data_IF_565824288578
#
_entry.id   IF_565824288578
#
_cell.length_a   1.000
_cell.length_b   1.000
_cell.length_c   1.000
_cell.angle_alpha   90.00
_cell.angle_beta   90.00
_cell.angle_gamma   90.00
#
_symmetry.space_group_name_H-M   'P 1'
#
loop_
_entity.id
_entity.type
_entity.pdbx_description
1 polymer ?
#
# COMPACT_ATOMS: atom_id res chain seq x y z
N UNK A 1 4.05 71.50 -18.16
CA UNK A 1 5.32 70.20 -17.63
C UNK A 1 5.41 70.39 -16.44
N UNK A 2 5.39 71.47 -15.87
CA UNK A 2 5.47 71.13 -14.38
C UNK A 2 4.78 69.99 -13.23
N UNK A 3 3.63 70.12 -13.71
CA UNK A 3 2.92 68.82 -13.18
C UNK A 3 3.17 66.99 -13.24
N UNK A 4 3.86 67.40 -14.66
CA UNK A 4 3.96 65.60 -14.60
C UNK A 4 5.81 65.07 -14.42
N UNK A 5 6.69 65.68 -14.16
CA UNK A 5 7.84 65.64 -13.18
C UNK A 5 7.03 65.74 -11.72
N UNK A 6 5.99 65.96 -10.95
CA UNK A 6 5.93 66.17 -9.93
C UNK A 6 6.04 64.39 -9.53
N UNK A 7 4.70 64.08 -10.12
CA UNK A 7 4.05 62.85 -10.01
C UNK A 7 5.21 61.51 -10.57
N UNK A 8 6.33 61.69 -11.53
CA UNK A 8 6.92 60.64 -11.47
C UNK A 8 7.71 60.60 -9.87
N UNK A 9 8.33 61.71 -9.49
CA UNK A 9 8.93 61.63 -8.77
C UNK A 9 8.77 61.19 -7.38
N UNK A 10 7.31 61.35 -7.50
CA UNK A 10 6.54 61.02 -6.30
C UNK A 10 6.04 59.46 -6.51
N UNK A 11 6.04 58.35 -7.89
CA UNK A 11 5.96 57.31 -7.89
C UNK A 11 7.07 56.93 -7.65
N UNK A 12 8.40 57.32 -7.81
CA UNK A 12 9.68 56.76 -7.97
C UNK A 12 10.30 56.11 -6.27
N UNK A 13 9.44 57.67 -5.46
CA UNK A 13 9.59 57.60 -4.09
C UNK A 13 8.67 56.69 -3.40
N UNK A 14 7.60 56.14 -3.81
CA UNK A 14 6.73 54.96 -3.47
C UNK A 14 7.71 53.59 -3.86
N UNK A 15 7.75 53.70 -4.82
CA UNK A 15 8.55 52.52 -5.63
C UNK A 15 9.68 52.05 -4.57
N UNK A 16 10.56 52.81 -4.41
CA UNK A 16 11.61 53.04 -3.49
C UNK A 16 11.67 52.53 -1.87
N UNK A 17 10.47 52.90 -1.43
CA UNK A 17 10.00 52.25 0.14
C UNK A 17 9.13 50.82 -0.10
N UNK A 18 8.69 50.71 -1.28
CA UNK A 18 8.02 49.31 -1.23
C UNK A 18 9.40 48.34 -2.04
N UNK A 19 10.09 48.68 -2.54
CA UNK A 19 11.31 47.39 -2.51
C UNK A 19 12.11 47.34 -1.02
N UNK A 20 12.13 48.42 -0.68
CA UNK A 20 12.91 48.41 0.79
C UNK A 20 12.45 47.21 1.95
N UNK A 21 10.74 47.61 1.89
CA UNK A 21 10.12 46.40 2.84
C UNK A 21 10.19 45.27 2.26
N UNK A 22 10.41 44.87 0.71
CA UNK A 22 10.33 43.96 0.57
C UNK A 22 11.43 42.98 1.13
N UNK A 23 12.54 44.02 0.68
CA UNK A 23 14.16 43.56 1.27
C UNK A 23 13.86 43.15 2.75
N UNK A 24 13.47 43.79 3.35
CA UNK A 24 12.97 43.73 5.05
C UNK A 24 12.89 42.42 5.44
N UNK A 25 11.68 42.18 4.86
CA UNK A 25 10.33 41.24 5.30
C UNK A 25 11.10 39.58 4.46
N UNK A 26 11.73 39.87 3.20
CA UNK A 26 12.68 38.94 3.18
C UNK A 26 13.92 38.49 3.88
N UNK A 27 14.40 39.72 4.50
CA UNK A 27 15.46 39.37 5.15
C UNK A 27 15.08 38.89 6.95
N UNK A 28 14.14 39.41 7.28
CA UNK A 28 12.64 38.74 8.53
C UNK A 28 12.62 37.00 8.50
N UNK A 29 11.62 37.05 6.80
CA UNK A 29 11.73 35.28 6.87
C UNK A 29 12.56 34.29 6.94
N UNK A 30 13.71 35.03 6.25
CA UNK A 30 14.90 34.49 6.61
C UNK A 30 15.48 34.06 7.35
N UNK A 31 15.76 35.30 8.36
CA UNK A 31 16.12 35.22 9.70
C UNK A 31 15.29 34.14 11.22
N UNK A 32 13.98 34.02 10.28
CA UNK A 32 12.95 32.61 11.28
C UNK A 32 13.02 31.48 10.78
N UNK A 33 13.46 31.34 9.62
CA UNK A 33 14.06 30.05 9.00
C UNK A 33 15.32 29.26 9.70
N UNK A 34 16.20 29.91 10.19
CA UNK A 34 17.38 30.16 10.66
C UNK A 34 17.61 29.27 12.59
N UNK A 35 16.70 29.50 12.93
CA UNK A 35 16.50 28.81 14.42
C UNK A 35 15.67 27.64 14.59
N UNK A 36 14.96 27.46 13.65
CA UNK A 36 14.21 25.81 13.61
C UNK A 36 15.20 24.96 13.10
N UNK A 37 15.15 23.88 14.53
CA UNK A 37 16.26 23.07 14.47
C UNK A 37 15.94 21.68 13.46
N UNK A 38 17.12 21.16 13.26
CA UNK A 38 16.98 20.35 11.61
C UNK A 38 15.95 19.76 11.44
N UNK A 39 15.31 20.17 10.79
CA UNK A 39 14.28 19.06 10.58
C UNK A 39 14.31 17.46 10.46
N UNK A 40 13.63 16.75 11.09
CA UNK A 40 13.59 15.16 11.53
C UNK A 40 13.97 14.55 10.08
N UNK A 41 14.31 13.75 10.01
CA UNK A 41 13.96 12.93 8.46
C UNK A 41 12.42 12.93 7.93
N UNK A 42 12.11 12.93 6.63
CA UNK A 42 11.29 13.01 6.68
C UNK A 42 10.07 12.16 6.90
N UNK A 43 8.67 11.89 6.74
CA UNK A 43 8.03 10.99 7.49
C UNK A 43 7.68 10.08 6.34
N UNK A 44 7.55 8.54 6.20
CA UNK A 44 7.22 7.74 5.31
C UNK A 44 5.69 7.46 5.48
N UNK A 45 5.18 8.06 6.53
CA UNK A 45 3.45 7.99 6.68
C UNK A 45 2.94 9.18 6.70
N UNK A 46 1.90 9.43 5.77
CA UNK A 46 1.11 10.19 5.56
C UNK A 46 0.20 10.60 6.98
N UNK A 47 -0.09 11.81 7.11
CA UNK A 47 -0.99 12.07 8.33
C UNK A 47 -2.43 11.17 8.32
N UNK A 48 -3.26 10.83 8.96
CA UNK A 48 -4.63 10.68 9.28
C UNK A 48 -5.44 11.55 8.29
N UNK A 49 -6.21 10.96 7.65
CA UNK A 49 -7.37 11.63 7.31
C UNK A 49 -8.41 12.23 8.25
N UNK A 50 -8.75 13.17 8.38
CA UNK A 50 -9.59 13.74 9.27
C UNK A 50 -10.77 13.23 9.74
N UNK A 51 -11.77 12.66 8.81
CA UNK A 51 -12.52 11.98 9.61
C UNK A 51 -12.47 10.70 10.33
N UNK A 52 -11.06 10.06 10.92
CA UNK A 52 -10.46 9.07 11.76
C UNK A 52 -10.17 9.23 12.54
N UNK A 53 -10.50 10.21 13.71
CA UNK A 53 -10.87 10.90 14.48
C UNK A 53 -12.04 10.83 15.40
N UNK A 54 -13.00 10.26 14.42
CA UNK A 54 -14.60 10.15 15.30
C UNK A 54 -14.68 8.76 14.52
N UNK A 55 -15.86 8.29 15.14
CA UNK A 55 -16.39 6.79 14.56
C UNK A 55 -17.59 7.65 13.96
N UNK A 56 -17.04 7.24 12.46
CA UNK A 56 -18.50 7.36 11.96
C UNK A 56 -20.20 6.32 12.08
N UNK A 57 -20.84 6.77 12.45
CA UNK A 57 -22.02 6.46 12.34
C UNK A 57 -22.78 5.71 11.03
N UNK A 58 -22.36 5.64 10.12
CA UNK A 58 -22.81 5.70 8.76
C UNK A 58 -22.45 4.20 8.24
N UNK A 59 -20.70 3.88 8.81
CA UNK A 59 -20.26 3.15 8.19
C UNK A 59 -19.47 2.11 9.94
N UNK A 60 -20.90 1.65 10.64
CA UNK A 60 -20.72 0.67 11.75
C UNK A 60 -19.79 -0.89 11.43
N UNK A 61 -19.78 -1.24 10.39
CA UNK A 61 -19.52 -2.85 10.03
C UNK A 61 -17.41 -2.45 9.76
N UNK A 62 -17.39 -1.24 9.64
CA UNK A 62 -15.48 -1.38 9.75
C UNK A 62 -14.96 -1.24 10.94
N UNK A 63 -15.43 -0.80 12.05
CA UNK A 63 -14.82 -0.60 13.59
C UNK A 63 -14.37 -2.21 14.41
N UNK A 64 -15.19 -3.00 14.04
CA UNK A 64 -15.17 -4.26 14.51
C UNK A 64 -13.64 -5.59 13.45
N UNK A 65 -13.90 -5.16 12.23
CA UNK A 65 -12.96 -5.92 11.38
C UNK A 65 -11.69 -5.21 11.35
N UNK A 66 -11.11 -6.04 11.88
CA UNK A 66 -9.24 -6.01 12.03
C UNK A 66 -8.46 -6.09 10.78
N UNK A 67 -8.03 -5.65 9.89
CA UNK A 67 -7.32 -5.71 8.76
C UNK A 67 -6.44 -6.98 8.50
N UNK A 68 -6.94 -7.63 7.49
CA UNK A 68 -5.76 -9.11 7.08
C UNK A 68 -5.41 -8.77 5.62
N UNK A 69 -4.58 -9.55 5.69
CA UNK A 69 -3.56 -9.90 4.48
C UNK A 69 -3.80 -11.22 4.43
N UNK A 70 -3.43 -11.96 2.89
CA UNK A 70 -3.18 -13.37 2.97
C UNK A 70 -1.32 -13.41 2.60
N UNK A 71 -1.37 -14.54 3.47
CA UNK A 71 0.59 -14.65 4.34
C UNK A 71 0.67 -15.40 2.85
N UNK A 72 0.25 -15.73 1.94
CA UNK A 72 1.17 -16.53 0.68
C UNK A 72 1.69 -15.94 -0.26
N UNK A 73 1.19 -14.67 -0.13
CA UNK A 73 1.46 -13.33 -1.36
C UNK A 73 2.58 -12.31 -1.00
N UNK A 74 2.62 -12.19 0.75
CA UNK A 74 3.29 -11.21 1.27
C UNK A 74 4.81 -11.29 1.55
N UNK A 75 5.52 -12.51 0.64
CA UNK A 75 6.65 -12.19 0.42
C UNK A 75 7.51 -11.69 -1.13
N UNK A 76 6.11 -12.02 -2.13
CA UNK A 76 6.69 -10.84 -3.02
C UNK A 76 5.27 -9.97 -3.44
N UNK A 77 5.71 -9.27 -4.43
CA UNK A 77 4.60 -8.29 -4.99
C UNK A 77 3.53 -8.45 -6.33
N UNK A 78 2.72 -8.68 -5.54
CA UNK A 78 1.65 -8.89 -6.55
C UNK A 78 0.97 -7.73 -6.99
N UNK A 79 1.92 -6.87 -7.16
CA UNK A 79 1.40 -5.58 -7.55
C UNK A 79 2.52 -4.52 -7.80
N UNK A 80 2.36 -3.60 -8.71
CA UNK A 80 3.03 -2.95 -8.72
C UNK A 80 3.74 -1.38 -7.80
N UNK A 81 4.60 -0.96 -7.47
CA UNK A 81 5.22 0.05 -6.32
C UNK A 81 4.64 1.18 -6.78
N UNK A 82 5.10 1.66 -8.13
CA UNK A 82 5.35 3.18 -8.85
C UNK A 82 3.84 3.46 -9.00
N UNK A 83 3.35 4.79 -8.25
CA UNK A 83 2.04 5.63 -8.78
C UNK A 83 1.98 6.12 -10.40
N UNK A 84 3.13 6.31 -10.98
CA UNK A 84 3.19 6.65 -12.09
C UNK A 84 3.22 5.44 -13.45
N UNK A 85 4.06 4.05 -13.02
CA UNK A 85 4.49 3.77 -14.15
C UNK A 85 3.63 2.51 -13.74
N UNK A 86 2.69 2.17 -15.16
CA UNK A 86 1.15 1.71 -15.04
C UNK A 86 1.55 0.20 -15.57
N UNK A 87 2.66 -0.08 -16.38
CA UNK A 87 3.31 -1.52 -16.50
C UNK A 87 2.04 -2.53 -17.32
N UNK A 88 1.56 -1.72 -18.22
CA UNK A 88 0.67 -1.97 -19.01
C UNK A 88 1.56 -3.45 -19.83
N UNK A 89 0.37 -4.75 -19.86
CA UNK A 89 1.48 -5.55 -20.57
C UNK A 89 2.15 -6.47 -20.43
N UNK A 90 2.84 -6.27 -18.90
CA UNK A 90 4.59 -6.28 -18.29
C UNK A 90 3.88 -7.78 -17.66
N UNK A 91 5.27 -8.16 -17.35
CA UNK A 91 5.19 -9.47 -16.26
C UNK A 91 6.46 -9.02 -15.56
N UNK A 92 6.11 -9.51 -14.20
CA UNK A 92 7.31 -9.71 -12.99
C UNK A 92 6.85 -11.11 -12.76
N UNK A 93 8.55 -11.36 -12.78
CA UNK A 93 8.92 -13.61 -12.25
C UNK A 93 9.47 -13.18 -11.15
N UNK A 94 8.96 -13.89 -10.19
CA UNK A 94 9.54 -14.19 -8.97
C UNK A 94 10.12 -15.62 -8.91
N UNK A 95 11.27 -15.68 -8.92
CA UNK A 95 11.74 -17.18 -8.89
C UNK A 95 11.80 -17.52 -7.38
N UNK A 96 11.37 -18.61 -7.13
CA UNK A 96 11.03 -19.61 -5.50
C UNK A 96 12.02 -20.73 -5.60
N UNK A 97 12.52 -21.06 -4.60
CA UNK A 97 13.48 -22.80 -4.33
C UNK A 97 12.94 -24.12 -5.20
N UNK A 98 11.35 -23.83 -4.92
CA UNK A 98 10.28 -24.76 -5.25
C UNK A 98 9.41 -24.67 -6.59
N UNK A 99 9.75 -23.51 -7.21
CA UNK A 99 9.29 -23.19 -9.01
C UNK A 99 9.01 -21.27 -8.68
N UNK A 100 8.49 -20.88 -9.38
CA UNK A 100 7.84 -19.14 -9.89
C UNK A 100 6.82 -19.24 -9.45
N UNK A 101 6.42 -17.52 -9.40
CA UNK A 101 5.25 -16.63 -9.43
C UNK A 101 5.64 -15.77 -10.60
N UNK A 102 4.35 -15.99 -10.76
CA UNK A 102 4.40 -14.39 -12.30
C UNK A 102 3.10 -13.76 -12.31
N UNK A 103 3.41 -12.49 -12.25
CA UNK A 103 2.61 -11.61 -11.99
C UNK A 103 2.19 -10.75 -13.56
N UNK A 104 1.31 -11.23 -13.84
CA UNK A 104 1.20 -10.34 -15.57
C UNK A 104 -0.02 -9.32 -15.29
N UNK A 105 0.55 -8.34 -16.17
CA UNK A 105 -1.28 -7.23 -16.61
C UNK A 105 -1.53 -7.41 -17.83
N UNK A 106 -3.09 -6.64 -17.53
CA UNK A 106 -3.57 -6.55 -18.48
C UNK A 106 -3.41 -5.13 -19.53
N UNK A 107 -3.97 -4.81 -20.22
CA UNK A 107 -4.06 -3.34 -21.22
C UNK A 107 -4.27 -2.12 -20.45
N UNK A 108 -5.20 -2.37 -19.18
CA UNK A 108 -5.30 -1.47 -17.86
C UNK A 108 -4.19 -1.04 -16.78
N UNK A 109 -3.21 -1.80 -16.81
CA UNK A 109 -1.66 -2.51 -16.36
C UNK A 109 -2.17 -2.90 -15.38
N UNK A 110 -1.24 -2.78 -14.41
CA UNK A 110 -1.05 -3.84 -13.35
C UNK A 110 -1.51 -3.21 -12.13
N UNK A 111 -2.03 -4.07 -11.53
CA UNK A 111 -2.79 -3.93 -10.28
C UNK A 111 -1.76 -2.88 -9.19
N UNK A 112 -1.65 -1.52 -8.77
CA UNK A 112 -0.92 -1.10 -7.92
C UNK A 112 -1.25 -1.29 -6.23
N UNK A 113 -0.17 -1.19 -5.29
CA UNK A 113 -0.21 -1.35 -3.97
C UNK A 113 -1.35 -1.10 -3.59
N UNK A 114 -1.71 0.31 -4.21
CA UNK A 114 -3.29 1.21 -3.77
C UNK A 114 -4.22 0.12 -4.20
N UNK A 115 -4.15 -0.20 -5.14
CA UNK A 115 -5.35 -1.46 -5.75
C UNK A 115 -5.74 -2.28 -5.10
N UNK A 116 -4.80 -3.16 -3.98
CA UNK A 116 -4.57 -3.85 -3.17
C UNK A 116 -5.21 -3.57 -1.82
N UNK A 117 -5.15 -2.58 -1.86
CA UNK A 117 -6.25 -2.68 -0.40
C UNK A 117 -7.75 -2.62 -0.47
N UNK A 118 -8.39 -2.52 -1.87
CA UNK A 118 -9.66 -3.83 -2.49
C UNK A 118 -10.06 -4.86 -1.74
N UNK A 119 -8.57 -5.35 -1.90
CA UNK A 119 -7.89 -7.05 -2.01
C UNK A 119 -8.15 -7.36 -0.26
N UNK A 120 -7.46 -6.48 0.19
CA UNK A 120 -7.05 -6.48 2.01
C UNK A 120 -8.25 -6.28 2.60
N UNK A 121 -9.69 -5.23 2.38
CA UNK A 121 -11.09 -5.40 2.80
C UNK A 121 -11.48 -6.49 2.63
N UNK A 122 -11.54 -7.11 1.14
CA UNK A 122 -12.51 -8.24 0.84
C UNK A 122 -11.78 -9.79 1.78
N UNK A 123 -10.60 -9.50 1.92
CA UNK A 123 -10.04 -10.61 3.18
C UNK A 123 -10.55 -10.65 4.36
N UNK A 124 -10.34 -9.24 4.72
CA UNK A 124 -10.78 -8.64 6.30
C UNK A 124 -12.19 -9.22 6.75
N UNK A 125 -13.15 -8.81 5.26
CA UNK A 125 -14.58 -9.13 5.65
C UNK A 125 -14.57 -10.85 5.29
N UNK A 126 -14.06 -11.81 4.55
CA UNK A 126 -14.84 -13.05 4.24
C UNK A 126 -13.85 -13.62 5.66
N UNK A 127 -12.82 -12.95 6.12
CA UNK A 127 -12.23 -14.12 7.56
C UNK A 127 -13.30 -13.38 8.41
N UNK A 128 -13.61 -12.20 8.63
CA UNK A 128 -14.60 -11.95 10.07
C UNK A 128 -15.83 -12.83 9.53
N UNK A 129 -16.64 -12.76 8.55
CA UNK A 129 -17.83 -14.16 8.13
C UNK A 129 -17.35 -15.33 8.34
N UNK A 130 -16.19 -15.80 7.94
CA UNK A 130 -15.63 -17.31 8.71
C UNK A 130 -15.74 -17.80 9.94
N UNK A 131 -15.39 -16.67 10.90
CA UNK A 131 -15.15 -16.37 12.47
C UNK A 131 -16.29 -16.45 12.89
N UNK A 132 -17.65 -15.49 12.01
CA UNK A 132 -18.85 -16.03 13.02
C UNK A 132 -19.66 -17.26 12.58
N UNK A 133 -19.29 -17.50 11.30
CA UNK A 133 -20.08 -19.13 11.11
C UNK A 133 -19.24 -19.85 11.84
N UNK A 134 -18.10 -20.23 12.38
CA UNK A 134 -17.47 -21.43 12.85
C UNK A 134 -18.06 -21.04 14.34
N UNK A 135 -18.65 -19.92 14.83
CA UNK A 135 -18.96 -19.69 16.12
C UNK A 135 -20.47 -19.84 15.81
N UNK A 136 -21.46 -20.59 15.28
CA UNK A 136 -22.57 -20.39 14.63
C UNK A 136 -23.40 -19.32 14.70
N UNK A 137 -22.75 -18.27 14.32
CA UNK A 137 -23.24 -17.06 14.57
C UNK A 137 -23.37 -16.39 13.06
N UNK A 138 -23.21 -16.78 12.42
CA UNK A 138 -23.60 -16.75 10.40
C UNK A 138 -23.75 -18.03 9.54
N UNK A 139 -24.12 -17.38 8.38
CA UNK A 139 -23.78 -18.38 7.60
C UNK A 139 -22.63 -18.77 7.05
N UNK A 140 -22.10 -19.65 6.42
CA UNK A 140 -20.96 -19.51 4.98
C UNK A 140 -21.53 -18.87 4.30
N UNK A 141 -20.01 -17.76 4.26
CA UNK A 141 -19.53 -17.04 3.71
C UNK A 141 -19.85 -17.05 1.75
N UNK A 142 -20.73 -17.06 0.80
CA UNK A 142 -20.12 -17.31 -0.46
C UNK A 142 -18.58 -16.15 -1.23
N UNK A 143 -18.89 -16.50 -2.53
CA UNK A 143 -16.64 -15.79 -2.92
C UNK A 143 -18.09 -14.60 -2.99
N UNK A 144 -19.10 -14.19 -3.30
CA UNK A 144 -19.44 -12.53 -3.29
C UNK A 144 -19.28 -11.57 -1.97
N UNK A 145 -18.46 -10.52 -2.60
CA UNK A 145 -18.34 -9.47 -1.52
C UNK A 145 -19.07 -8.12 -1.94
N UNK A 146 -19.79 -6.73 -1.38
CA UNK A 146 -20.48 -6.48 -1.48
C UNK A 146 -20.57 -4.96 -0.69
N UNK A 147 -19.07 -4.07 -0.90
CA UNK A 147 -19.23 -2.97 -0.25
C UNK A 147 -19.82 -2.34 -0.82
N UNK A 148 -20.04 -0.90 -0.12
CA UNK A 148 -20.40 0.52 -0.20
C UNK A 148 -18.86 1.10 -0.85
N UNK A 149 -19.11 2.05 -1.65
CA UNK A 149 -17.86 3.30 -2.03
C UNK A 149 -17.18 3.71 -0.79
N UNK A 150 -18.48 4.70 -0.26
CA UNK A 150 -17.40 5.17 1.58
C UNK A 150 -16.83 4.09 2.35
N UNK A 151 -17.44 2.35 2.47
CA UNK A 151 -16.82 1.66 3.43
C UNK A 151 -15.34 1.41 2.46
N UNK A 152 -15.04 1.24 1.34
CA UNK A 152 -14.21 1.23 0.71
C UNK A 152 -12.93 1.85 1.02
N UNK A 153 -13.50 3.33 0.74
CA UNK A 153 -12.61 4.87 0.85
C UNK A 153 -11.85 5.08 2.45
N UNK A 154 -12.88 4.63 3.51
CA UNK A 154 -12.98 4.50 4.90
C UNK A 154 -11.73 3.10 5.64
N UNK A 155 -12.16 2.49 4.94
CA UNK A 155 -11.46 1.58 4.97
C UNK A 155 -9.99 1.01 5.07
N UNK A 156 -9.99 1.82 3.65
CA UNK A 156 -8.72 2.34 3.12
C UNK A 156 -7.88 3.94 3.31
N UNK A 157 -8.52 4.37 4.12
CA UNK A 157 -8.04 5.45 4.61
C UNK A 157 -7.83 6.81 3.52
N UNK A 158 -8.54 6.81 2.64
CA UNK A 158 -8.95 8.13 1.34
C UNK A 158 -9.62 8.78 1.53
N UNK A 159 -9.29 10.07 1.23
CA UNK A 159 -10.00 10.72 1.47
C UNK A 159 -11.28 10.93 0.50
N UNK A 160 -12.41 11.90 0.62
CA UNK A 160 -13.07 12.28 -0.20
C UNK A 160 -13.02 13.04 -0.93
N UNK A 161 -13.83 12.83 -2.50
CA UNK A 161 -13.29 13.42 -3.49
C UNK A 161 -14.35 13.17 -4.42
N UNK A 162 -14.95 14.13 -5.79
CA UNK A 162 -15.75 13.99 -6.87
C UNK A 162 -15.17 13.15 -7.91
N UNK A 163 -14.62 12.66 -8.30
CA UNK A 163 -14.13 11.74 -8.80
C UNK A 163 -13.83 9.60 -8.25
N UNK A 164 -14.14 9.55 -7.12
CA UNK A 164 -14.26 8.13 -6.60
C UNK A 164 -14.48 7.33 -7.31
N UNK A 165 -15.72 7.42 -7.66
CA UNK A 165 -16.09 6.05 -8.38
C UNK A 165 -15.74 5.68 -9.44
N UNK A 166 -14.76 6.83 -10.62
CA UNK A 166 -14.10 6.23 -11.68
C UNK A 166 -13.03 5.40 -11.46
N UNK A 167 -12.28 6.38 -10.11
CA UNK A 167 -11.13 5.63 -9.50
C UNK A 167 -11.60 4.11 -8.81
N UNK A 168 -12.35 3.82 -8.13
CA UNK A 168 -12.38 2.35 -7.98
C UNK A 168 -12.87 1.49 -8.81
N UNK A 169 -13.65 2.24 -10.17
CA UNK A 169 -13.57 1.00 -11.51
C UNK A 169 -12.80 0.72 -11.93
N UNK A 170 -11.74 2.05 -12.35
CA UNK A 170 -10.28 2.10 -12.96
C UNK A 170 -9.68 0.83 -12.12
N UNK A 171 -10.00 0.87 -10.39
CA UNK A 171 -8.93 0.34 -9.87
C UNK A 171 -9.45 -1.57 -9.66
N UNK A 172 -10.76 -1.88 -9.80
CA UNK A 172 -10.90 -2.92 -10.34
C UNK A 172 -11.06 -3.16 -11.67
N UNK A 173 -10.72 -2.64 -12.57
CA UNK A 173 -10.18 -2.93 -14.07
C UNK A 173 -8.84 -3.60 -13.63
N UNK A 174 -8.12 -2.71 -13.16
CA UNK A 174 -6.28 -3.35 -13.20
C UNK A 174 -6.72 -4.68 -12.30
N UNK A 175 -7.21 -4.41 -11.23
CA UNK A 175 -6.70 -5.99 -10.17
C UNK A 175 -7.76 -7.23 -10.92
N UNK A 176 -8.27 -7.17 -11.76
CA UNK A 176 -9.62 -8.22 -12.55
C UNK A 176 -8.72 -8.78 -13.52
N UNK A 177 -7.77 -7.41 -14.45
CA UNK A 177 -6.82 -8.03 -15.56
C UNK A 177 -5.39 -8.13 -14.78
N UNK A 178 -4.84 -8.26 -13.14
CA UNK A 178 -3.96 -8.66 -13.01
C UNK A 178 -4.02 -10.15 -12.56
N UNK A 179 -2.82 -11.23 -13.31
CA UNK A 179 -3.04 -12.28 -13.07
C UNK A 179 -1.90 -12.89 -12.75
N UNK A 180 -2.03 -13.57 -11.40
CA UNK A 180 -1.35 -14.38 -10.62
C UNK A 180 -1.25 -16.03 -11.19
N UNK A 181 0.32 -16.07 -11.72
CA UNK A 181 0.36 -17.68 -12.09
C UNK A 181 1.68 -18.34 -11.27
N UNK A 182 1.31 -19.31 -10.40
CA UNK A 182 1.75 -19.76 -9.52
C UNK A 182 1.97 -21.48 -9.78
N UNK A 183 3.68 -21.34 -9.76
CA UNK A 183 4.30 -22.80 -10.05
C UNK A 183 4.54 -23.05 -9.23
N UNK A 184 4.46 -24.94 -8.81
CA UNK A 184 5.13 -25.21 -7.45
C UNK A 184 5.27 -26.88 -8.44
N UNK A 185 6.78 -27.37 -7.90
CA UNK A 185 7.04 -28.57 -7.85
C UNK A 185 6.82 -29.44 -6.71
N UNK A 186 6.46 -30.49 -6.66
CA UNK A 186 6.38 -31.22 -5.93
C UNK A 186 6.75 -32.57 -5.29
N UNK A 187 6.64 -33.41 -4.56
CA UNK A 187 6.96 -34.88 -4.38
C UNK A 187 5.44 -35.27 -4.67
N UNK A 188 5.38 -36.21 -5.95
CA UNK A 188 4.72 -37.32 -6.04
C UNK A 188 4.23 -38.47 -5.05
N UNK A 189 3.35 -38.83 -5.23
CA UNK A 189 3.21 -40.49 -4.18
C UNK A 189 3.75 -41.49 -5.09
N UNK A 190 4.32 -41.52 -6.36
CA UNK A 190 5.18 -42.50 -7.08
C UNK A 190 6.58 -42.29 -7.13
N UNK A 191 7.07 -41.31 -6.26
CA UNK A 191 8.66 -40.52 -5.99
C UNK A 191 8.85 -39.46 -7.33
N UNK A 192 8.15 -39.78 -8.22
CA UNK A 192 8.33 -38.46 -9.29
C UNK A 192 7.56 -36.79 -9.03
N UNK A 193 8.85 -35.96 -9.72
CA UNK A 193 8.24 -34.32 -9.14
C UNK A 193 7.15 -34.38 -10.35
N UNK A 194 6.04 -33.80 -9.38
CA UNK A 194 4.99 -33.19 -10.57
C UNK A 194 5.34 -31.47 -10.30
N UNK A 195 5.10 -31.13 -11.34
CA UNK A 195 4.62 -30.15 -11.78
C UNK A 195 3.21 -29.26 -11.80
N UNK A 196 3.02 -28.57 -10.85
CA UNK A 196 1.37 -28.24 -11.19
C UNK A 196 2.01 -26.43 -10.99
N UNK A 197 0.51 -25.67 -11.87
CA UNK A 197 1.11 -24.32 -12.42
C UNK A 197 -0.61 -23.98 -12.51
N UNK A 198 -1.00 -23.19 -11.86
CA UNK A 198 -2.15 -22.24 -11.40
C UNK A 198 -1.83 -20.66 -11.94
N UNK A 199 -3.52 -20.00 -12.55
CA UNK A 199 -3.06 -18.86 -12.99
C UNK A 199 -4.74 -18.45 -12.51
N UNK A 200 -4.52 -17.49 -11.68
CA UNK A 200 -6.04 -16.83 -11.59
C UNK A 200 -5.59 -15.55 -11.18
N UNK A 201 -7.05 -14.53 -11.06
CA UNK A 201 -7.31 -12.87 -11.09
C UNK A 201 -6.75 -12.59 -9.89
N UNK A 202 -6.53 -11.58 -9.64
CA UNK A 202 -6.62 -10.86 -8.23
C UNK A 202 -7.86 -11.16 -7.65
N UNK A 203 -9.12 -10.74 -8.35
CA UNK A 203 -10.09 -11.34 -8.64
C UNK A 203 -10.66 -11.26 -9.75
N UNK A 204 -11.92 -12.33 -9.48
CA UNK A 204 -12.91 -13.45 -10.57
C UNK A 204 -13.49 -12.54 -11.15
N UNK A 205 -14.25 -11.64 -11.47
CA UNK A 205 -15.18 -10.58 -11.55
C UNK A 205 -15.36 -9.25 -10.54
N UNK A 206 -16.12 -8.51 -11.18
CA UNK A 206 -16.74 -7.26 -10.28
C UNK A 206 -18.31 -7.05 -11.27
N UNK A 207 -18.96 -6.07 -10.54
CA UNK A 207 -20.05 -5.69 -11.42
C UNK A 207 -20.45 -4.43 -10.35
N UNK A 208 -20.83 -3.22 -11.09
CA UNK A 208 -20.80 -1.68 -10.74
C UNK A 208 -22.16 -1.25 -11.19
N UNK A 209 -22.93 -0.84 -10.59
CA UNK A 209 -24.20 -0.35 -11.14
C UNK A 209 -23.80 0.84 -10.97
N UNK A 210 -24.15 1.81 -11.70
CA UNK A 210 -24.42 3.71 -11.25
C UNK A 210 -25.38 4.07 -12.35
N UNK A 211 -25.52 5.49 -11.96
CA UNK A 211 -26.61 5.85 -12.46
C UNK A 211 -25.68 6.97 -14.33
N UNK A 212 -26.23 6.57 -15.16
CA UNK A 212 -26.09 6.75 -16.51
C UNK A 212 -25.82 8.26 -16.55
N UNK A 213 -26.71 9.18 -16.65
CA UNK A 213 -26.43 11.01 -16.44
C UNK A 213 -25.27 11.65 -15.45
N UNK A 214 -25.37 10.90 -14.18
CA UNK A 214 -23.92 11.59 -13.51
C UNK A 214 -23.64 10.83 -12.67
N UNK A 215 -22.96 9.32 -12.98
CA UNK A 215 -22.24 8.53 -12.62
C UNK A 215 -22.21 7.87 -11.09
N UNK A 216 -23.47 8.39 -10.00
CA UNK A 216 -23.54 8.54 -9.16
C UNK A 216 -23.93 6.50 -8.75
N UNK A 217 -22.77 5.89 -8.30
CA UNK A 217 -22.73 4.49 -7.63
C UNK A 217 -23.65 3.65 -6.69
N UNK A 218 -24.51 2.92 -7.12
CA UNK A 218 -25.76 2.56 -6.42
C UNK A 218 -24.90 1.00 -5.92
N UNK A 219 -24.02 0.48 -6.47
CA UNK A 219 -23.89 -1.11 -5.87
C UNK A 219 -22.64 -1.07 -6.83
N UNK A 220 -21.52 -2.14 -5.40
CA UNK A 220 -20.41 -2.58 -5.89
C UNK A 220 -20.48 -4.18 -5.49
N UNK A 221 -20.35 -4.62 -6.53
CA UNK A 221 -20.10 -6.50 -6.34
C UNK A 221 -18.70 -7.01 -6.67
N UNK A 222 -18.29 -7.60 -5.77
CA UNK A 222 -16.96 -8.19 -6.28
C UNK A 222 -16.78 -9.28 -5.95
N UNK A 223 -16.46 -11.02 -7.10
CA UNK A 223 -16.26 -11.84 -6.69
C UNK A 223 -14.78 -11.83 -6.60
N UNK A 224 -14.78 -12.84 -5.41
CA UNK A 224 -13.06 -13.45 -4.93
C UNK A 224 -12.80 -14.14 -5.99
N UNK A 225 -11.70 -14.62 -6.34
CA UNK A 225 -10.86 -15.87 -6.90
C UNK A 225 -10.94 -17.12 -6.07
N UNK A 226 -10.82 -18.20 -6.70
CA UNK A 226 -11.59 -19.53 -6.02
C UNK A 226 -9.64 -19.70 -5.32
N UNK A 227 -8.45 -19.23 -5.57
CA UNK A 227 -7.88 -19.42 -4.32
C UNK A 227 -7.64 -18.63 -3.24
N UNK A 228 -8.01 -17.06 -3.29
CA UNK A 228 -8.80 -16.64 -1.94
C UNK A 228 -9.33 -17.26 -1.01
N UNK A 229 -10.24 -17.58 -1.74
CA UNK A 229 -11.60 -18.11 -1.08
C UNK A 229 -11.27 -19.44 0.04
N UNK A 230 -10.43 -20.39 -0.97
CA UNK A 230 -9.85 -21.71 -0.26
C UNK A 230 -8.97 -21.09 0.92
N UNK A 231 -8.02 -20.19 0.76
CA UNK A 231 -7.08 -20.11 1.84
C UNK A 231 -8.02 -19.36 3.13
N UNK A 232 -8.94 -18.64 2.99
CA UNK A 232 -9.98 -18.57 3.97
C UNK A 232 -11.04 -19.49 4.96
N UNK A 233 -11.54 -20.04 3.79
CA UNK A 233 -12.89 -20.83 4.07
C UNK A 233 -12.26 -22.57 4.40
N UNK A 234 -11.13 -23.11 3.76
CA UNK A 234 -11.02 -25.00 3.73
C UNK A 234 -9.91 -24.93 4.96
N UNK A 235 -8.99 -24.31 5.38
CA UNK A 235 -8.20 -24.41 6.58
C UNK A 235 -9.17 -24.21 8.17
N UNK A 236 -8.68 -24.55 8.93
CA UNK A 236 -9.11 -24.71 10.39
C UNK A 236 -8.78 -23.53 10.85
N UNK A 237 -7.59 -23.03 10.48
CA UNK A 237 -7.16 -21.60 10.81
C UNK A 237 -6.67 -21.15 9.59
N UNK A 238 -7.32 -19.78 8.44
CA UNK A 238 -7.43 -19.33 7.73
C UNK A 238 -5.47 -18.64 7.35
N UNK A 239 -5.29 -18.73 6.33
CA UNK A 239 -3.87 -18.29 6.46
C UNK A 239 -3.69 -16.90 5.82
N UNK A 240 -4.39 -16.34 6.55
CA UNK A 240 -4.44 -14.61 6.83
C UNK A 240 -3.14 -14.25 8.12
N UNK A 241 -2.59 -12.77 8.19
CA UNK A 241 -2.23 -12.13 9.18
C UNK A 241 -2.84 -11.09 9.37
N UNK A 242 -3.07 -10.46 10.58
CA UNK A 242 -3.91 -8.85 10.68
C UNK A 242 -2.57 -8.06 10.61
N UNK A 243 -2.98 -7.08 9.98
CA UNK A 243 -2.74 -5.91 9.79
C UNK A 243 -3.09 -4.67 10.44
N UNK A 244 -1.45 -3.83 10.83
CA UNK A 244 -2.01 -2.67 11.68
C UNK A 244 -2.26 -1.70 10.98
N UNK A 245 -3.81 -1.23 11.70
CA UNK A 245 -4.49 -0.04 10.74
C UNK A 245 -3.60 1.46 10.14
N UNK A 246 -2.64 1.57 10.66
CA UNK A 246 -1.50 2.57 10.07
C UNK A 246 -1.19 2.27 8.70
N UNK A 247 -1.30 0.91 8.66
CA UNK A 247 -0.77 0.10 7.29
C UNK A 247 -0.81 1.64 5.99
N UNK A 248 -2.29 1.59 6.49
CA UNK A 248 -2.84 2.64 5.03
C UNK A 248 -2.26 3.95 5.04
N UNK A 249 -1.89 4.34 5.97
CA UNK A 249 -0.65 5.84 6.29
C UNK A 249 0.63 5.66 5.80
N UNK A 250 1.19 4.08 5.20
CA UNK A 250 2.56 4.37 4.70
C UNK A 250 1.91 4.63 3.21
N UNK A 251 2.85 6.14 2.82
CA UNK A 251 2.54 6.32 1.53
C UNK A 251 3.31 5.68 0.73
N UNK A 252 4.73 5.48 0.74
CA UNK A 252 5.86 4.87 -0.49
C UNK A 252 4.97 3.39 -0.74
N UNK A 253 4.85 3.31 -1.73
CA UNK A 253 4.54 1.59 -2.10
C UNK A 253 5.99 0.99 -2.03
N UNK A 254 7.01 0.87 -1.51
CA UNK A 254 7.94 0.50 -1.17
C UNK A 254 8.19 -0.02 0.42
N UNK A 255 7.35 0.97 0.96
CA UNK A 255 6.73 1.20 2.42
C UNK A 255 5.93 -0.19 2.32
N UNK A 256 5.06 -0.11 1.95
CA UNK A 256 3.71 -0.75 2.11
C UNK A 256 4.82 -2.39 1.61
N UNK A 257 5.24 -2.59 0.66
CA UNK A 257 5.58 -4.03 0.38
C UNK A 257 6.80 -4.33 1.89
N UNK A 258 7.63 -3.50 2.23
CA UNK A 258 8.30 -3.94 3.37
C UNK A 258 7.49 -4.44 4.38
N UNK A 259 6.32 -3.62 4.92
CA UNK A 259 5.53 -4.02 5.69
C UNK A 259 5.13 -5.18 5.69
N UNK A 260 4.25 -5.75 5.13
CA UNK A 260 3.92 -7.03 4.51
C UNK A 260 4.72 -7.99 4.86
N UNK A 261 6.40 -7.98 3.64
CA UNK A 261 7.52 -8.87 4.13
C UNK A 261 7.35 -8.98 6.12
N UNK A 262 8.03 -7.60 6.28
CA UNK A 262 8.20 -7.60 7.90
C UNK A 262 6.80 -8.42 8.80
N UNK A 263 5.84 -7.93 8.45
CA UNK A 263 5.13 -8.73 8.92
C UNK A 263 5.04 -10.68 8.71
N UNK A 264 5.04 -10.84 7.55
CA UNK A 264 5.66 -12.37 6.92
C UNK A 264 6.00 -12.75 7.84
N UNK A 265 7.66 -12.20 7.71
CA UNK A 265 8.69 -12.96 7.71
C UNK A 265 9.40 -12.62 9.36
N UNK A 266 9.36 -11.74 10.16
CA UNK A 266 9.66 -10.90 11.08
C UNK A 266 8.32 -11.31 11.97
N UNK A 267 7.40 -11.33 11.79
CA UNK A 267 6.42 -11.30 12.67
C UNK A 267 6.34 -10.70 14.24
N UNK A 268 6.50 -11.41 15.33
CA UNK A 268 6.85 -10.60 16.78
C UNK A 268 8.51 -11.09 16.81
N UNK A 269 9.39 -11.26 15.99
CA UNK A 269 10.43 -11.43 16.33
C UNK A 269 11.91 -10.74 15.14
N UNK A 270 12.79 -11.23 14.66
CA UNK A 270 13.41 -10.42 14.21
C UNK A 270 13.63 -11.44 12.61
N UNK A 271 13.97 -10.58 11.53
CA UNK A 271 14.10 -10.83 10.52
C UNK A 271 15.39 -10.14 9.52
N UNK A 272 15.99 -10.97 8.72
CA UNK A 272 17.05 -10.43 7.98
C UNK A 272 16.93 -10.56 6.59
N UNK A 273 17.25 -9.21 5.82
CA UNK A 273 17.03 -9.61 4.27
C UNK A 273 17.67 -8.62 3.46
N UNK A 274 18.72 -9.50 2.07
CA UNK A 274 19.62 -8.72 1.73
C UNK A 274 18.70 -7.97 0.76
N UNK A 275 19.47 -6.53 0.69
CA UNK A 275 18.74 -5.58 -0.14
C UNK A 275 18.63 -6.13 -1.86
N UNK A 276 19.73 -6.43 -2.35
CA UNK A 276 19.33 -7.35 -3.38
C UNK A 276 18.28 -8.27 -3.68
N UNK A 277 18.24 -9.05 -2.13
CA UNK A 277 16.82 -10.12 -2.49
C UNK A 277 15.35 -9.15 -2.18
N UNK A 278 15.50 -7.83 -1.71
CA UNK A 278 14.83 -7.51 -1.57
C UNK A 278 13.81 -6.56 -2.92
N UNK A 279 14.78 -5.91 -3.63
CA UNK A 279 14.76 -5.09 -4.99
C UNK A 279 13.66 -6.47 -6.20
N UNK A 280 14.52 -8.07 -5.57
CA UNK A 280 14.20 -8.95 -6.95
C UNK A 280 12.40 -9.29 -6.69
N UNK A 281 12.41 -9.07 -5.10
CA UNK A 281 10.98 -9.70 -4.78
C UNK A 281 10.06 -8.54 -4.94
N UNK A 282 10.08 -7.55 -4.88
CA UNK A 282 9.82 -5.98 -4.61
C UNK A 282 8.84 -5.56 -6.20
N UNK A 283 9.28 -6.37 -6.85
CA UNK A 283 9.12 -5.69 -8.60
C UNK A 283 9.26 -4.32 -8.51
N UNK A 284 10.17 -3.83 -8.29
CA UNK A 284 10.79 -2.34 -8.62
C UNK A 284 10.96 -2.18 -9.98
N UNK A 285 11.05 -1.38 -10.56
CA UNK A 285 11.17 -1.26 -12.01
C UNK A 285 12.36 0.18 -12.32
N UNK A 286 13.16 0.82 -11.46
CA UNK A 286 14.09 1.55 -10.90
C UNK A 286 15.43 0.68 -10.78
N UNK A 287 16.47 1.27 -11.22
CA UNK A 287 17.90 0.69 -10.46
C UNK A 287 18.19 0.24 -9.31
N UNK A 288 18.47 -0.80 -8.85
CA UNK A 288 19.19 -1.10 -7.88
C UNK A 288 19.84 0.24 -6.56
N UNK A 289 20.27 0.95 -7.04
CA UNK A 289 20.86 1.88 -6.46
C UNK A 289 19.45 2.87 -6.11
N UNK A 290 18.52 3.17 -7.07
CA UNK A 290 17.46 3.75 -6.76
C UNK A 290 16.82 3.12 -5.32
N UNK A 291 16.53 2.01 -5.49
CA UNK A 291 16.30 1.21 -4.48
C UNK A 291 16.57 1.23 -3.25
N UNK A 292 18.19 0.82 -3.24
CA UNK A 292 18.48 0.69 -2.13
C UNK A 292 18.84 2.00 -1.45
N UNK A 293 18.64 3.91 -2.46
CA UNK A 293 18.56 5.00 -1.67
C UNK A 293 16.96 5.18 -1.05
N UNK A 294 16.15 4.79 -1.90
CA UNK A 294 14.59 4.51 -1.06
C UNK A 294 14.57 3.75 0.41
N UNK A 295 15.18 2.46 0.14
CA UNK A 295 15.28 1.97 1.49
C UNK A 295 15.72 2.49 2.82
N UNK A 296 17.13 3.43 2.37
CA UNK A 296 17.66 4.11 3.57
C UNK A 296 17.23 4.95 4.01
N UNK A 297 16.12 5.35 3.14
CA UNK A 297 14.87 6.64 3.13
C UNK A 297 14.02 6.10 4.62
N UNK A 298 13.49 5.11 4.08
CA UNK A 298 12.47 4.33 5.27
C UNK A 298 13.60 3.98 6.23
N UNK A 299 14.63 3.60 6.27
CA UNK A 299 15.41 3.02 7.57
C UNK A 299 15.60 4.44 8.57
N UNK A 300 15.78 5.18 7.50
CA UNK A 300 16.53 6.98 8.55
C UNK A 300 15.05 7.48 9.21
N UNK A 301 13.74 7.32 8.14
CA UNK A 301 12.70 7.51 8.78
C UNK A 301 12.14 6.65 10.16
N UNK A 302 12.19 5.47 9.64
CA UNK A 302 12.14 4.37 11.07
C UNK A 302 10.28 4.49 11.95
N UNK A 303 9.58 4.98 10.31
CA UNK A 303 8.01 5.10 11.81
C UNK A 303 7.58 4.08 10.78
N UNK A 304 7.52 2.56 10.61
CA UNK A 304 6.61 1.94 9.70
C UNK A 304 5.61 1.42 11.26
N UNK A 305 4.71 1.04 11.05
CA UNK A 305 3.77 0.48 12.34
C UNK A 305 5.05 -0.52 12.77
N UNK A 306 4.65 -1.14 14.31
CA UNK A 306 5.26 -2.37 14.96
C UNK A 306 6.55 -2.40 14.49
N UNK A 307 7.16 -2.20 13.46
CA UNK A 307 8.56 -3.11 13.42
C UNK A 307 9.90 -1.51 13.28
N UNK A 308 10.55 -2.04 13.32
CA UNK A 308 12.42 -1.16 13.38
C UNK A 308 12.88 -1.43 12.65
N UNK A 309 13.46 -0.39 11.91
CA UNK A 309 14.45 -0.98 10.31
C UNK A 309 15.98 -0.31 10.86
N UNK A 310 16.52 -1.29 10.06
CA UNK A 310 17.89 -1.03 10.80
C UNK A 310 19.40 -1.86 9.50
N UNK A 311 20.06 -1.15 8.96
CA UNK A 311 21.00 -1.67 8.21
C UNK A 311 22.38 -2.21 8.68
N UNK A 312 22.49 -3.42 8.34
CA UNK A 312 23.47 -4.25 8.71
C UNK A 312 24.64 -4.52 7.71
N UNK A 313 25.42 -4.39 7.51
CA UNK A 313 26.78 -5.01 6.55
C UNK A 313 26.47 -6.19 6.62
N UNK A 314 26.73 -6.89 5.05
CA UNK A 314 26.63 -8.03 4.61
C UNK A 314 27.52 -8.79 3.57
N UNK A 315 28.07 -9.90 3.69
CA UNK A 315 28.86 -10.40 2.46
C UNK A 315 28.83 -9.97 1.40
N UNK A 316 27.75 -10.28 0.63
CA UNK A 316 27.34 -9.86 -0.25
C UNK A 316 26.18 -8.52 -0.67
N UNK A 317 27.01 -7.79 -0.01
CA UNK A 317 26.50 -6.41 0.43
C UNK A 317 25.23 -5.80 1.36
N UNK A 318 24.47 -4.60 1.88
CA UNK A 318 23.70 -4.17 3.17
C UNK A 318 22.71 -5.39 3.03
N UNK A 319 22.39 -5.41 4.35
CA UNK A 319 21.27 -6.35 4.90
C UNK A 319 20.21 -5.44 5.07
N UNK A 320 18.74 -5.62 5.14
CA UNK A 320 18.20 -4.96 5.91
C UNK A 320 17.43 -5.69 7.04
N UNK A 321 17.72 -5.32 8.19
CA UNK A 321 16.70 -6.10 9.48
C UNK A 321 15.75 -5.66 9.68
N UNK A 322 14.54 -6.26 9.98
CA UNK A 322 13.17 -6.19 10.37
C UNK A 322 13.00 -6.46 11.74
N UNK A 323 12.96 -5.90 12.93
CA UNK A 323 12.59 -6.06 13.87
C UNK A 323 11.52 -5.96 14.84
N UNK A 324 10.75 -6.79 15.13
CA UNK A 324 9.43 -5.99 16.03
C UNK A 324 9.59 -4.98 17.20
N UNK A 325 9.18 -4.28 17.31
CA UNK A 325 9.31 -3.10 18.09
C UNK A 325 9.11 -3.81 19.69
N UNK A 326 7.85 -4.88 20.30
CA UNK A 326 7.70 -5.41 21.66
C UNK A 326 8.90 -6.35 21.51
N UNK A 327 10.13 -6.40 20.92
CA UNK A 327 11.08 -7.95 21.17
C UNK A 327 12.20 -6.97 21.87
N UNK A 328 12.26 -7.57 23.44
CA UNK A 328 13.12 -6.99 24.39
C UNK A 328 14.60 -6.64 23.79
N UNK A 329 15.02 -6.15 23.65
CA UNK A 329 16.28 -5.64 22.89
C UNK A 329 17.67 -6.82 23.80
N UNK A 330 17.89 -7.55 22.72
CA UNK A 330 18.92 -8.72 23.11
C UNK A 330 20.09 -7.80 24.18
N UNK A 331 19.82 -8.40 25.46
CA UNK A 331 20.65 -8.16 26.58
C UNK A 331 22.32 -8.28 26.20
N UNK A 332 23.06 -8.04 26.43
CA UNK A 332 24.43 -7.31 26.69
C UNK A 332 25.10 -9.05 27.14
#
# INVERSE_FOLDING_TARGET
MASFEHDLKQIGGALGESLQKLHENIQRTKASKADEPPAGPAPSMRPPPDGDAQPDLFVPALYDVATKDSRSIMDVAVFRLSKKEKRAGDAIRYELPDGYVEVAAGHYGMASVWDYDIILMMISHFTEAMNRHREGRGPLPGRQFRPYISEILKFCRRSDGGRQYQEVEAALDRLKTTTLKVVRTEKGRNGRTLRKATAEGLIDNYEVVSYADNGHVLSVMIHAPEWLYREITEGRNPNVLTVHPDYFLIDAGIGRFIYRLARRSAGKTRSKWSYRLLYERSGSTGTLKKFTENLRKLVTANDLPEYTLQEEPGQDGPLLVMENREVAPDGP
#
